data_IF_279419072481
#
_entry.id   IF_279419072481
#
_cell.length_a   1.000
_cell.length_b   1.000
_cell.length_c   1.000
_cell.angle_alpha   90.00
_cell.angle_beta   90.00
_cell.angle_gamma   90.00
#
_symmetry.space_group_name_H-M   'P 1'
#
loop_
_entity.id
_entity.type
_entity.pdbx_description
1 polymer ?
#
# COMPACT_ATOMS: atom_id res chain seq x y z
N UNK A 1 -3.83 -16.13 60.95
CA UNK A 1 -4.57 -15.01 59.95
C UNK A 1 -4.00 -15.35 59.06
N UNK A 2 -4.24 -15.83 57.67
CA UNK A 2 -3.75 -15.97 56.57
C UNK A 2 -4.41 -14.59 55.77
N UNK A 3 -3.96 -14.16 54.91
CA UNK A 3 -3.81 -12.97 53.93
C UNK A 3 -4.20 -13.53 52.88
N UNK A 4 -5.53 -12.70 52.26
CA UNK A 4 -6.04 -13.03 50.69
C UNK A 4 -4.87 -12.37 49.73
N UNK A 5 -4.59 -13.71 49.12
CA UNK A 5 -3.55 -13.33 47.67
C UNK A 5 -4.84 -12.61 47.07
N UNK A 6 -4.83 -11.31 46.46
CA UNK A 6 -5.50 -10.93 45.05
C UNK A 6 -4.99 -11.28 44.39
N UNK A 7 -5.26 -12.30 43.32
CA UNK A 7 -4.95 -12.30 42.13
C UNK A 7 -5.71 -11.40 40.79
N UNK A 8 -4.65 -10.41 40.30
CA UNK A 8 -5.19 -9.92 39.29
C UNK A 8 -5.05 -10.60 38.00
N UNK A 9 -6.18 -11.15 37.75
CA UNK A 9 -5.92 -11.46 36.46
C UNK A 9 -6.24 -10.39 35.35
N UNK A 10 -5.06 -9.78 34.79
CA UNK A 10 -5.18 -8.81 33.94
C UNK A 10 -5.17 -9.52 32.19
N UNK A 11 -6.78 -9.27 31.73
CA UNK A 11 -7.26 -10.18 30.72
C UNK A 11 -6.80 -8.55 30.00
N UNK A 12 -5.53 -9.17 28.90
CA UNK A 12 -5.43 -7.94 27.79
C UNK A 12 -5.92 -8.51 26.85
N UNK A 13 -7.18 -8.27 26.69
CA UNK A 13 -7.86 -8.00 25.59
C UNK A 13 -7.47 -7.01 24.40
N UNK A 14 -6.54 -7.71 23.21
CA UNK A 14 -5.88 -6.87 22.45
C UNK A 14 -6.78 -6.62 21.39
N UNK A 15 -7.73 -5.70 21.52
CA UNK A 15 -8.61 -5.37 20.34
C UNK A 15 -7.64 -5.23 19.57
N UNK A 16 -6.99 -5.43 18.54
CA UNK A 16 -6.52 -5.53 16.79
C UNK A 16 -7.65 -5.40 16.19
N UNK A 17 -8.54 -4.64 16.46
CA UNK A 17 -8.99 -4.26 14.87
C UNK A 17 -8.17 -3.06 13.95
N UNK A 18 -8.14 -4.06 13.15
CA UNK A 18 -8.26 -3.99 11.76
C UNK A 18 -8.42 -2.40 11.50
N UNK A 19 -7.54 -1.54 11.34
CA UNK A 19 -8.45 -0.26 10.52
C UNK A 19 -9.07 -0.49 8.92
N UNK A 20 -10.17 0.11 9.29
CA UNK A 20 -11.03 -1.08 8.21
C UNK A 20 -10.48 0.86 6.62
N UNK A 21 -10.13 -0.10 5.75
CA UNK A 21 -10.12 0.72 4.54
C UNK A 21 -11.35 1.40 3.84
N UNK A 22 -11.38 2.52 3.33
CA UNK A 22 -12.62 3.28 2.78
C UNK A 22 -12.82 3.29 1.34
N UNK A 23 -13.49 3.41 0.26
CA UNK A 23 -13.17 3.96 -0.88
C UNK A 23 -12.75 5.33 -1.06
N UNK A 24 -12.61 5.86 -0.19
CA UNK A 24 -12.08 7.52 -0.08
C UNK A 24 -10.76 7.16 -0.15
N UNK A 25 -9.66 6.11 0.26
CA UNK A 25 -7.95 6.35 0.98
C UNK A 25 -8.00 5.62 -0.63
N UNK A 26 -8.65 4.42 -0.91
CA UNK A 26 -8.45 4.09 -2.61
C UNK A 26 -8.53 5.23 -3.73
N UNK A 27 -9.54 6.16 -3.90
CA UNK A 27 -10.14 6.69 -4.54
C UNK A 27 -8.70 8.20 -4.96
N UNK A 28 -8.13 7.93 -5.73
CA UNK A 28 -7.55 9.25 -6.44
C UNK A 28 -6.09 9.43 -6.02
N UNK A 29 -5.24 7.88 -5.73
CA UNK A 29 -4.01 8.03 -4.78
C UNK A 29 -3.69 7.15 -5.92
N UNK A 30 -2.36 7.01 -5.69
CA UNK A 30 -0.71 6.10 -6.22
C UNK A 30 -0.25 5.48 -5.13
N UNK A 31 -0.16 4.34 -5.58
CA UNK A 31 0.11 3.22 -4.74
C UNK A 31 1.69 2.55 -5.32
N UNK A 32 2.60 2.12 -4.30
CA UNK A 32 3.87 1.42 -4.93
C UNK A 32 3.72 0.14 -3.82
N UNK A 33 4.12 -0.77 -4.59
CA UNK A 33 4.50 -1.69 -4.37
C UNK A 33 5.30 -1.84 -3.45
N UNK A 34 5.29 -2.65 -2.01
CA UNK A 34 6.70 -2.87 -1.16
C UNK A 34 6.90 -3.92 -1.23
N UNK A 35 7.62 -4.73 -2.22
CA UNK A 35 7.61 -6.30 -2.20
C UNK A 35 9.18 -6.25 -2.29
N UNK A 36 9.59 -7.61 -1.54
CA UNK A 36 11.46 -7.78 -1.93
C UNK A 36 11.38 -8.55 -3.72
N UNK A 37 10.61 -8.85 -4.08
CA UNK A 37 10.43 -9.37 -4.99
C UNK A 37 9.36 -8.32 -6.04
N UNK A 38 10.03 -7.85 -7.31
CA UNK A 38 9.71 -7.19 -8.43
C UNK A 38 7.91 -7.75 -8.93
N UNK A 39 7.95 -9.02 -8.65
CA UNK A 39 6.66 -10.09 -9.10
C UNK A 39 5.65 -9.90 -8.08
N UNK A 40 4.99 -8.55 -8.20
CA UNK A 40 3.88 -8.49 -7.30
C UNK A 40 3.18 -9.19 -7.47
N UNK A 41 2.60 -10.25 -8.16
CA UNK A 41 1.47 -10.99 -8.59
C UNK A 41 1.98 -12.69 -8.25
N UNK A 42 3.13 -12.76 -7.88
CA UNK A 42 3.64 -14.19 -7.38
C UNK A 42 3.19 -14.35 -6.28
N UNK A 43 3.57 -13.08 -5.18
CA UNK A 43 3.50 -13.05 -3.45
C UNK A 43 2.28 -13.27 -3.41
N UNK A 44 2.05 -13.88 -2.52
CA UNK A 44 0.87 -14.33 -1.25
C UNK A 44 0.61 -13.14 -0.46
N UNK A 45 1.35 -12.22 -0.03
CA UNK A 45 1.10 -11.14 0.35
C UNK A 45 1.85 -10.10 0.00
N UNK A 46 1.50 -9.31 0.07
CA UNK A 46 1.81 -7.61 -0.92
C UNK A 46 1.44 -6.28 0.12
N UNK A 47 2.42 -5.82 0.28
CA UNK A 47 2.42 -4.41 0.77
C UNK A 47 2.29 -3.52 -0.18
N UNK A 48 1.17 -2.42 -0.34
CA UNK A 48 1.17 -1.39 -1.39
C UNK A 48 1.57 -0.13 -0.19
N UNK A 49 1.78 1.45 -0.57
CA UNK A 49 2.30 2.68 0.07
C UNK A 49 2.09 3.46 -1.06
N UNK A 50 0.95 4.23 -0.63
CA UNK A 50 0.75 6.01 -0.63
C UNK A 50 1.68 6.73 0.40
N UNK A 51 1.62 7.77 -0.86
CA UNK A 51 2.31 9.37 -0.14
C UNK A 51 1.36 10.21 -0.91
N UNK A 52 1.15 11.21 0.06
CA UNK A 52 1.16 12.78 -0.44
C UNK A 52 2.19 13.45 -1.02
N UNK A 53 2.73 14.04 -2.39
CA UNK A 53 3.94 14.62 -2.61
C UNK A 53 3.72 16.10 -1.66
N UNK A 54 5.02 16.31 -1.85
CA UNK A 54 5.04 18.01 -0.52
C UNK A 54 4.64 18.90 -1.89
N UNK A 55 4.08 19.93 -0.90
CA UNK A 55 3.39 20.96 -1.70
C UNK A 55 4.86 22.21 -2.63
N UNK A 56 5.91 22.09 -1.90
CA UNK A 56 6.81 22.66 -2.90
C UNK A 56 7.05 22.40 -4.28
N UNK A 57 6.71 22.55 -5.12
CA UNK A 57 6.93 22.46 -6.63
C UNK A 57 8.27 22.48 -7.23
N UNK A 58 8.49 21.87 -7.68
CA UNK A 58 9.08 21.80 -9.43
C UNK A 58 10.22 20.85 -9.92
N UNK A 59 10.72 20.26 -9.05
CA UNK A 59 11.63 19.33 -9.57
C UNK A 59 11.13 17.89 -9.99
N UNK A 60 11.10 17.15 -10.84
CA UNK A 60 10.80 15.73 -11.23
C UNK A 60 11.94 14.77 -10.37
N UNK A 61 12.82 15.62 -8.69
CA UNK A 61 14.00 15.26 -9.01
C UNK A 61 14.00 15.41 -7.37
N UNK A 62 13.13 14.06 -6.69
CA UNK A 62 13.12 13.49 -5.47
C UNK A 62 12.08 12.39 -4.86
N UNK A 63 11.06 12.17 -6.17
CA UNK A 63 10.05 11.50 -6.12
C UNK A 63 10.62 10.19 -6.16
N UNK A 64 11.29 9.82 -7.30
CA UNK A 64 12.08 8.79 -7.99
C UNK A 64 12.97 8.21 -6.79
N UNK A 65 14.07 9.14 -6.04
CA UNK A 65 14.85 8.27 -4.57
C UNK A 65 13.92 8.19 -3.68
N UNK A 66 13.14 9.00 -3.28
CA UNK A 66 11.99 8.72 -2.44
C UNK A 66 11.34 7.17 -2.72
N UNK A 67 10.66 6.99 -3.80
CA UNK A 67 10.57 5.88 -3.97
C UNK A 67 11.47 4.40 -3.53
N UNK A 68 12.90 4.81 -4.21
CA UNK A 68 13.79 3.88 -3.50
C UNK A 68 14.49 3.59 -2.38
N UNK A 69 13.82 4.57 -1.56
CA UNK A 69 13.94 4.45 -0.34
C UNK A 69 12.84 4.10 0.55
N UNK A 70 11.99 3.72 -0.06
CA UNK A 70 10.88 2.88 0.82
C UNK A 70 10.64 1.45 -0.16
N UNK A 71 11.18 1.40 -1.03
CA UNK A 71 11.51 0.06 -1.63
C UNK A 71 13.08 -0.66 -1.42
N UNK A 72 13.73 -1.57 -1.24
CA UNK A 72 15.26 -2.30 -0.98
C UNK A 72 15.32 -2.46 -2.26
N UNK A 73 14.20 -2.51 -2.88
CA UNK A 73 14.07 -3.12 -4.13
C UNK A 73 14.35 -2.29 -5.08
N UNK A 74 15.21 -2.32 -6.56
CA UNK A 74 15.25 -1.33 -7.64
C UNK A 74 14.31 -1.64 -8.73
N UNK A 75 13.16 -2.27 -8.19
CA UNK A 75 11.85 -1.93 -9.24
C UNK A 75 10.73 -2.51 -8.25
N UNK A 76 9.91 -1.67 -8.81
CA UNK A 76 8.30 -1.69 -8.46
C UNK A 76 7.18 -1.57 -9.16
N UNK A 77 5.81 -2.10 -8.62
CA UNK A 77 4.85 -1.92 -9.34
C UNK A 77 4.33 -0.72 -8.76
N UNK A 78 3.21 0.38 -9.84
CA UNK A 78 2.66 1.13 -9.48
C UNK A 78 1.29 1.25 -9.69
N UNK A 79 0.54 1.63 -8.97
CA UNK A 79 -1.20 1.32 -8.86
C UNK A 79 -1.36 2.29 -8.71
N UNK A 80 -2.26 3.16 -9.67
CA UNK A 80 -3.20 4.54 -9.83
C UNK A 80 -4.63 3.72 -9.67
N UNK A 81 -5.39 3.98 -8.63
CA UNK A 81 -6.66 3.52 -8.37
C UNK A 81 -7.59 4.77 -8.85
N UNK A 82 -8.33 5.14 -10.05
CA UNK A 82 -9.01 5.71 -10.06
C UNK A 82 -10.76 5.70 -9.64
N UNK A 83 -11.10 6.72 -9.76
CA UNK A 83 -12.48 6.92 -8.76
C UNK A 83 -13.93 6.36 -9.89
N UNK A 84 -13.28 6.16 -11.04
CA UNK A 84 -14.26 5.56 -12.60
C UNK A 84 -13.87 4.00 -12.05
N UNK A 85 -13.44 3.48 -11.38
CA UNK A 85 -12.80 1.68 -11.57
C UNK A 85 -11.98 1.56 -12.68
N UNK A 86 -11.38 2.63 -13.20
CA UNK A 86 -10.00 1.85 -13.81
C UNK A 86 -8.93 2.03 -13.12
N UNK A 87 -8.14 0.74 -13.38
CA UNK A 87 -6.59 0.35 -12.91
C UNK A 87 -5.82 1.54 -13.66
N UNK A 88 -4.96 2.08 -12.72
CA UNK A 88 -3.69 2.14 -14.34
C UNK A 88 -2.39 1.09 -13.40
N UNK A 89 -1.58 0.61 -14.43
CA UNK A 89 -0.86 -0.83 -14.08
C UNK A 89 0.46 -0.33 -14.35
N UNK A 90 1.72 -0.16 -13.83
CA UNK A 90 3.53 -0.13 -14.60
C UNK A 90 4.63 -0.23 -13.56
N UNK A 91 5.51 -1.23 -14.15
CA UNK A 91 6.66 -1.05 -13.54
C UNK A 91 7.66 0.32 -13.62
N UNK A 92 8.09 0.59 -12.91
CA UNK A 92 9.28 1.73 -13.05
C UNK A 92 10.05 0.61 -12.36
N UNK A 93 11.75 0.53 -13.10
CA UNK A 93 12.90 -0.12 -12.97
C UNK A 93 13.83 1.28 -12.60
N UNK A 94 14.43 1.75 -11.36
CA UNK A 94 14.70 2.54 -10.61
C UNK A 94 16.21 2.95 -11.31
N UNK A 95 16.84 1.97 -11.45
CA UNK A 95 18.45 2.23 -12.28
C UNK A 95 18.52 3.14 -13.41
N UNK A 96 17.21 2.44 -14.02
CA UNK A 96 17.21 3.53 -15.51
C UNK A 96 16.06 4.36 -15.88
N UNK A 97 15.32 4.17 -15.14
CA UNK A 97 13.84 5.35 -14.66
C UNK A 97 13.07 4.48 -16.03
N UNK A 98 13.11 3.67 -16.48
CA UNK A 98 12.25 2.69 -17.32
C UNK A 98 10.66 2.59 -16.97
N UNK A 99 9.80 3.19 -17.73
CA UNK A 99 8.27 2.44 -17.06
C UNK A 99 7.48 2.02 -18.22
N UNK A 100 7.25 0.79 -17.54
CA UNK A 100 6.63 -0.06 -18.46
C UNK A 100 4.96 -0.18 -18.09
N UNK A 101 4.71 0.66 -19.40
CA UNK A 101 3.01 0.45 -18.81
C UNK A 101 2.16 -0.20 -19.35
N UNK A 102 1.39 -0.89 -18.84
CA UNK A 102 0.86 -2.28 -19.61
C UNK A 102 -0.60 -1.71 -20.14
N UNK A 103 -0.95 -2.31 -21.52
CA UNK A 103 -1.63 -1.90 -22.43
C UNK A 103 -3.20 -2.67 -21.98
N UNK A 104 -4.00 -2.54 -22.15
CA UNK A 104 -5.23 -3.03 -22.20
C UNK A 104 -6.49 -2.54 -21.21
N UNK A 105 -7.70 -3.00 -21.34
CA UNK A 105 -8.67 -2.73 -20.06
C UNK A 105 -8.01 -3.37 -18.71
N UNK A 106 -8.27 -2.27 -17.63
CA UNK A 106 -7.86 -2.50 -16.50
C UNK A 106 -8.84 -2.22 -15.55
N UNK A 107 -9.38 -2.89 -15.17
CA UNK A 107 -10.33 -2.47 -14.07
C UNK A 107 -10.06 -2.75 -12.14
N UNK A 108 -10.53 -2.24 -11.55
CA UNK A 108 -10.42 -3.13 -10.57
C UNK A 108 -11.99 -2.24 -9.22
N UNK A 109 -12.15 -3.13 -8.41
CA UNK A 109 -13.46 -3.23 -7.36
C UNK A 109 -12.82 -3.38 -6.08
N UNK A 110 -13.18 -2.66 -5.36
CA UNK A 110 -13.47 -2.65 -4.01
C UNK A 110 -14.66 -2.71 -3.17
N UNK A 111 -14.80 -4.25 -2.14
CA UNK A 111 -15.66 -4.44 -1.11
C UNK A 111 -15.50 -3.75 -0.06
N UNK A 112 -16.21 -3.40 0.34
CA UNK A 112 -15.64 -2.51 1.70
C UNK A 112 -16.35 -2.99 2.89
N UNK A 113 -17.35 -3.69 2.68
CA UNK A 113 -17.58 -4.31 3.64
C UNK A 113 -16.86 -5.96 3.59
N UNK A 114 -16.22 -6.62 3.08
CA UNK A 114 -15.80 -7.30 3.01
C UNK A 114 -13.84 -7.46 3.09
N UNK A 115 -14.19 -5.90 3.34
CA UNK A 115 -12.52 -5.59 2.89
C UNK A 115 -11.58 -6.17 1.68
N UNK A 116 -12.17 -6.07 0.53
CA UNK A 116 -11.56 -6.82 -0.36
C UNK A 116 -11.20 -6.38 -1.89
N UNK A 117 -10.18 -5.89 -2.37
CA UNK A 117 -9.62 -5.37 -3.84
C UNK A 117 -10.05 -6.72 -4.78
N UNK A 118 -10.61 -6.79 -5.77
CA UNK A 118 -10.22 -7.72 -7.20
C UNK A 118 -9.71 -6.67 -8.29
N UNK A 119 -8.91 -7.32 -8.42
CA UNK A 119 -7.96 -6.43 -10.08
C UNK A 119 -7.99 -7.46 -11.08
N UNK A 120 -8.24 -6.94 -12.05
CA UNK A 120 -8.31 -7.61 -13.50
C UNK A 120 -7.55 -6.94 -14.45
N UNK A 121 -6.77 -7.66 -15.00
CA UNK A 121 -6.01 -7.11 -16.22
C UNK A 121 -5.50 -8.32 -17.05
N UNK A 122 -5.79 -8.26 -18.15
CA UNK A 122 -5.66 -9.04 -19.58
C UNK A 122 -6.56 -10.09 -18.83
N UNK A 123 -5.89 -11.86 -18.61
CA UNK A 123 -6.54 -12.68 -18.39
C UNK A 123 -6.20 -12.85 -17.03
N UNK A 124 -5.98 -11.95 -15.57
CA UNK A 124 -5.12 -12.19 -14.36
C UNK A 124 -6.51 -11.82 -14.09
N UNK A 125 -7.19 -12.24 -13.32
CA UNK A 125 -7.65 -12.22 -12.09
C UNK A 125 -7.62 -12.59 -10.92
N UNK A 126 -7.15 -10.98 -10.34
CA UNK A 126 -6.53 -11.33 -8.62
C UNK A 126 -7.26 -10.90 -7.63
N UNK A 127 -7.69 -11.40 -6.33
CA UNK A 127 -8.38 -11.27 -5.20
C UNK A 127 -7.45 -11.49 -3.91
N UNK A 128 -7.66 -9.69 -3.77
CA UNK A 128 -7.06 -9.80 -2.05
C UNK A 128 -8.00 -9.39 -0.92
N UNK A 129 -7.44 -9.50 0.18
CA UNK A 129 -8.04 -8.90 1.15
C UNK A 129 -6.92 -7.77 2.29
N UNK A 130 -7.69 -7.54 2.23
CA UNK A 130 -6.92 -6.20 3.37
C UNK A 130 -6.84 -6.74 4.83
N UNK A 131 -5.42 -7.00 4.98
CA UNK A 131 -4.99 -7.43 6.50
C UNK A 131 -4.34 -6.51 7.33
N UNK A 132 -4.28 -5.33 6.78
CA UNK A 132 -3.30 -4.56 7.67
C UNK A 132 -3.68 -3.32 6.85
N UNK A 133 -3.68 -2.21 7.85
CA UNK A 133 -3.75 -0.62 7.27
C UNK A 133 -2.81 0.08 8.42
N UNK A 134 -1.83 0.53 8.47
CA UNK A 134 -1.02 1.59 8.98
C UNK A 134 -0.95 3.04 8.48
N UNK A 135 -1.20 3.98 9.12
CA UNK A 135 -0.36 5.37 8.82
C UNK A 135 0.96 5.75 9.43
N UNK A 136 1.58 6.19 9.04
CA UNK A 136 3.08 6.92 9.28
C UNK A 136 3.32 7.98 8.89
N UNK A 137 4.10 8.58 10.10
CA UNK A 137 4.81 10.27 9.67
C UNK A 137 6.51 10.38 9.35
N UNK A 138 6.81 10.07 7.76
CA UNK A 138 8.30 9.98 7.84
C UNK A 138 9.30 11.19 7.71
N UNK A 139 10.05 11.53 8.41
CA UNK A 139 10.57 13.21 8.08
C UNK A 139 11.61 12.49 6.67
N UNK A 140 11.06 13.92 5.46
CA UNK A 140 11.68 13.79 4.12
C UNK A 140 13.37 13.90 4.54
N UNK A 141 14.23 13.73 3.82
CA UNK A 141 15.77 13.91 3.74
C UNK A 141 15.80 14.89 2.65
N UNK A 142 15.04 15.14 1.84
CA UNK A 142 15.22 15.87 1.24
C UNK A 142 14.37 17.23 1.10
N UNK A 143 13.46 17.48 2.24
CA UNK A 143 12.95 18.49 2.96
C UNK A 143 12.94 18.62 4.38
N UNK A 144 12.58 19.89 4.80
CA UNK A 144 11.85 19.85 6.24
C UNK A 144 10.84 19.29 6.12
N UNK A 145 9.65 19.02 5.25
CA UNK A 145 8.58 18.68 5.62
C UNK A 145 8.20 17.55 5.89
N UNK A 146 7.23 16.49 6.64
CA UNK A 146 7.05 15.46 6.87
C UNK A 146 5.80 14.85 5.85
N UNK A 147 6.42 13.69 5.35
CA UNK A 147 5.76 13.33 4.79
C UNK A 147 4.62 12.02 5.36
N UNK A 148 3.18 12.09 4.45
CA UNK A 148 2.04 11.19 5.33
C UNK A 148 2.33 10.21 4.40
N UNK A 149 2.07 8.75 5.14
CA UNK A 149 2.05 7.41 4.46
C UNK A 149 1.25 7.05 4.55
N UNK A 150 0.65 6.07 4.02
CA UNK A 150 -0.38 5.37 3.96
C UNK A 150 -0.37 4.20 3.81
N UNK A 151 -0.08 2.72 4.49
CA UNK A 151 0.34 1.38 4.11
C UNK A 151 -0.38 0.31 4.33
N UNK A 152 -1.00 -0.28 3.03
CA UNK A 152 -1.85 -1.65 3.44
C UNK A 152 -1.46 -2.60 2.76
N UNK A 153 -1.54 -3.33 3.96
CA UNK A 153 -0.90 -4.88 3.58
C UNK A 153 -2.33 -6.21 3.28
N UNK A 154 -1.79 -6.77 2.27
CA UNK A 154 -2.65 -7.56 0.93
C UNK A 154 -2.45 -8.64 1.39
N UNK A 155 -3.52 -9.71 1.29
CA UNK A 155 -3.48 -10.97 1.12
C UNK A 155 -4.18 -11.59 0.10
N UNK A 156 -3.24 -12.21 -0.81
CA UNK A 156 -4.10 -13.05 -1.87
C UNK A 156 -4.84 -14.10 -1.58
N UNK A 157 -6.24 -13.77 -2.14
CA UNK A 157 -7.39 -14.86 -2.06
C UNK A 157 -7.77 -15.64 -3.54
N UNK A 158 -8.01 -16.69 -3.25
CA UNK A 158 -8.65 -17.35 -4.29
C UNK A 158 -10.30 -16.57 -4.88
#
# INVERSE_FOLDING_TARGET
>A
MSKPKIIFLFLFLSLNSIAQVNSKILGKSYWLSQNENSEFFKSDTVEIISFSPLKSEKDKWNESKFKSELNDNKDFVELSFKSNHRLKFSTINIDTWEVSEFKGNQVWQFNEKKQTINLKFKALDLNFKIINLKYEIVKSRFSSENIKLVKIKLLKIK
#
